data_IF_339646416497
#
_entry.id   IF_339646416497
#
_cell.length_a   1.000
_cell.length_b   1.000
_cell.length_c   1.000
_cell.angle_alpha   90.00
_cell.angle_beta   90.00
_cell.angle_gamma   90.00
#
_symmetry.space_group_name_H-M   'P 1'
#
loop_
_entity.id
_entity.type
_entity.pdbx_description
1 polymer ?
#
# COMPACT_ATOMS: atom_id res chain seq x y z
N UNK A 1 -39.94 -25.94 19.25
CA UNK A 1 -38.71 -26.57 18.75
C UNK A 1 -38.05 -25.95 17.14
N UNK A 2 -38.88 -26.33 16.27
CA UNK A 2 -38.52 -26.26 14.80
C UNK A 2 -37.86 -24.83 14.57
N UNK A 3 -38.19 -24.02 14.75
CA UNK A 3 -38.16 -22.82 14.97
C UNK A 3 -36.69 -21.93 15.35
N UNK A 4 -36.12 -22.53 16.51
CA UNK A 4 -35.14 -22.51 17.20
C UNK A 4 -34.23 -23.45 16.57
N UNK A 5 -34.20 -24.39 16.26
CA UNK A 5 -33.58 -24.68 14.60
C UNK A 5 -32.62 -24.14 13.73
N UNK A 6 -33.65 -23.26 13.21
CA UNK A 6 -33.70 -22.61 11.94
C UNK A 6 -32.67 -21.25 12.26
N UNK A 7 -33.03 -21.01 13.66
CA UNK A 7 -32.11 -19.92 13.95
C UNK A 7 -30.98 -19.86 14.30
N UNK A 8 -30.27 -20.93 15.22
CA UNK A 8 -29.60 -21.92 15.28
C UNK A 8 -28.34 -22.26 14.19
N UNK A 9 -29.19 -22.61 13.25
CA UNK A 9 -28.12 -22.97 11.53
C UNK A 9 -27.63 -21.48 10.67
N UNK A 10 -28.78 -20.40 10.86
CA UNK A 10 -28.79 -19.18 10.53
C UNK A 10 -27.43 -18.34 11.04
N UNK A 11 -27.87 -18.48 12.22
CA UNK A 11 -26.19 -18.18 13.00
C UNK A 11 -24.99 -18.66 12.94
N UNK A 12 -25.11 -19.64 12.48
CA UNK A 12 -23.66 -20.39 12.17
C UNK A 12 -23.04 -19.94 10.32
N UNK A 13 -23.91 -19.92 9.69
CA UNK A 13 -24.21 -19.57 8.43
C UNK A 13 -23.76 -18.33 7.71
N UNK A 14 -24.32 -17.14 8.43
CA UNK A 14 -24.10 -15.82 8.08
C UNK A 14 -22.45 -15.74 8.36
N UNK A 15 -21.74 -15.62 9.53
CA UNK A 15 -20.80 -15.32 9.44
C UNK A 15 -19.48 -15.72 8.25
N UNK A 16 -19.68 -17.17 7.69
CA UNK A 16 -18.90 -16.84 6.45
C UNK A 16 -19.06 -16.27 5.75
N UNK A 17 -20.59 -15.88 5.49
CA UNK A 17 -21.06 -14.75 4.27
C UNK A 17 -20.33 -13.52 4.90
N UNK A 18 -20.21 -13.07 6.20
CA UNK A 18 -19.61 -11.95 6.39
C UNK A 18 -18.47 -11.64 5.79
N UNK A 19 -17.92 -11.15 4.75
CA UNK A 19 -16.32 -11.02 4.06
C UNK A 19 -15.82 -9.76 5.10
N UNK A 20 -16.25 -9.83 6.10
CA UNK A 20 -15.31 -8.71 7.13
C UNK A 20 -14.55 -9.41 7.91
N UNK A 21 -13.06 -9.53 7.33
CA UNK A 21 -11.77 -10.18 7.48
C UNK A 21 -10.89 -9.20 7.71
N UNK A 22 -10.37 -8.79 8.88
CA UNK A 22 -9.50 -8.11 9.05
C UNK A 22 -7.65 -8.48 8.33
N UNK A 23 -7.63 -9.74 7.24
CA UNK A 23 -6.86 -10.25 7.22
C UNK A 23 -7.03 -9.59 4.93
N UNK A 24 -8.07 -9.13 5.01
CA UNK A 24 -8.70 -8.72 3.59
C UNK A 24 -8.67 -7.33 3.95
N UNK A 25 -9.01 -6.57 5.17
CA UNK A 25 -9.06 -5.19 5.05
C UNK A 25 -7.20 -4.50 5.44
N UNK A 26 -6.34 -5.02 5.68
CA UNK A 26 -4.72 -5.39 6.09
C UNK A 26 -4.13 -5.47 4.55
N UNK A 27 -4.79 -6.80 3.90
CA UNK A 27 -4.06 -6.83 2.25
C UNK A 27 -4.65 -5.94 1.22
N UNK A 28 -5.97 -4.77 1.43
CA UNK A 28 -7.00 -4.19 1.09
C UNK A 28 -5.83 -2.92 1.43
N UNK A 29 -5.45 -2.69 2.30
CA UNK A 29 -4.85 -1.36 2.45
C UNK A 29 -3.15 -1.36 2.31
N UNK A 30 -2.43 -2.70 2.36
CA UNK A 30 -1.29 -2.79 1.74
C UNK A 30 -1.31 -2.72 0.03
N UNK A 31 -1.82 -3.12 -0.38
CA UNK A 31 -2.41 -3.08 -2.21
C UNK A 31 -2.46 -1.26 -2.18
N UNK A 32 -3.30 -0.35 -1.50
CA UNK A 32 -3.46 0.71 -1.78
C UNK A 32 -2.00 1.87 -1.59
N UNK A 33 -1.69 1.16 -0.14
CA UNK A 33 -0.67 2.11 0.05
C UNK A 33 1.16 1.97 -0.98
N UNK A 34 1.13 0.78 -1.10
CA UNK A 34 2.47 -0.21 -1.93
C UNK A 34 2.12 -0.14 -3.50
N UNK A 35 0.39 -0.38 -3.89
CA UNK A 35 0.68 -0.66 -5.33
C UNK A 35 -0.20 1.12 -6.23
N UNK A 36 -0.10 2.07 -5.10
CA UNK A 36 -0.93 3.13 -5.79
C UNK A 36 0.06 4.44 -5.23
N UNK A 37 -0.46 4.36 -3.51
CA UNK A 37 0.01 5.78 -3.30
C UNK A 37 1.56 5.78 -3.74
N UNK A 38 2.43 4.81 -3.28
CA UNK A 38 4.05 4.99 -3.11
C UNK A 38 4.53 5.11 -4.49
N UNK A 39 4.26 4.57 -6.08
CA UNK A 39 4.08 5.28 -7.24
C UNK A 39 3.61 6.88 -7.09
N UNK A 40 2.60 7.10 -6.74
CA UNK A 40 2.51 8.41 -7.32
C UNK A 40 3.66 9.69 -6.29
N UNK A 41 3.41 8.91 -4.91
CA UNK A 41 5.02 9.93 -4.77
C UNK A 41 6.03 9.98 -5.15
N UNK A 42 6.35 8.92 -5.66
CA UNK A 42 7.98 8.51 -6.46
C UNK A 42 8.03 9.63 -7.94
N UNK A 43 6.43 9.37 -8.21
CA UNK A 43 6.26 10.71 -9.73
C UNK A 43 6.31 11.64 -9.73
N UNK A 44 5.67 12.49 -8.66
CA UNK A 44 5.81 13.62 -7.79
C UNK A 44 6.72 14.02 -7.65
N UNK A 45 7.72 13.15 -6.70
CA UNK A 45 9.47 13.58 -6.62
C UNK A 45 10.26 14.08 -7.73
N UNK A 46 10.07 13.27 -9.09
CA UNK A 46 10.63 13.03 -10.17
C UNK A 46 9.96 14.19 -11.16
N UNK A 47 8.91 14.29 -11.01
CA UNK A 47 8.40 15.57 -12.04
C UNK A 47 8.88 16.59 -11.06
N UNK A 48 8.82 16.94 -9.89
CA UNK A 48 9.69 18.56 -9.50
C UNK A 48 11.12 18.07 -9.58
N UNK A 49 11.54 17.48 -9.85
CA UNK A 49 13.16 17.65 -10.22
C UNK A 49 13.29 17.86 -11.46
N UNK A 50 12.65 17.45 -12.23
CA UNK A 50 12.22 17.77 -13.86
C UNK A 50 12.02 19.13 -14.24
N UNK A 51 10.84 19.60 -13.20
CA UNK A 51 10.45 21.15 -13.30
C UNK A 51 11.35 22.09 -13.12
N UNK A 52 12.29 21.68 -11.16
CA UNK A 52 13.77 22.34 -11.43
C UNK A 52 14.89 22.17 -12.33
N UNK A 53 14.95 21.45 -12.88
CA UNK A 53 16.16 21.15 -13.93
C UNK A 53 15.47 22.02 -15.34
N UNK A 54 14.36 21.60 -16.38
CA UNK A 54 13.79 22.56 -16.83
C UNK A 54 13.89 23.71 -16.88
N UNK A 55 13.12 24.56 -15.78
CA UNK A 55 13.03 25.95 -14.94
C UNK A 55 14.62 26.50 -14.70
N UNK A 56 15.65 25.58 -15.33
CA UNK A 56 17.14 26.25 -14.61
C UNK A 56 17.30 26.85 -13.13
N UNK A 57 16.88 26.45 -12.06
CA UNK A 57 17.24 26.51 -10.90
C UNK A 57 18.85 26.06 -10.80
N UNK A 58 19.49 26.62 -9.96
CA UNK A 58 20.69 26.12 -9.58
C UNK A 58 20.90 25.22 -8.45
N UNK A 59 19.91 24.68 -7.93
CA UNK A 59 19.97 23.45 -6.88
C UNK A 59 19.34 22.38 -7.86
N UNK A 60 18.81 22.47 -8.74
CA UNK A 60 18.40 21.27 -9.93
C UNK A 60 18.84 19.94 -9.59
N UNK A 61 20.65 19.73 -9.72
CA UNK A 61 21.12 18.60 -9.69
C UNK A 61 20.75 17.88 -8.02
N UNK A 62 21.05 18.75 -7.13
CA UNK A 62 20.28 18.49 -5.43
C UNK A 62 19.14 17.88 -5.14
N UNK A 63 17.64 18.18 -6.34
CA UNK A 63 16.44 18.37 -6.42
C UNK A 63 16.38 17.12 -6.78
N UNK A 64 17.36 16.59 -8.28
CA UNK A 64 17.63 15.01 -8.78
C UNK A 64 17.91 14.13 -7.44
N UNK A 65 19.09 14.08 -7.28
CA UNK A 65 19.67 13.90 -6.25
C UNK A 65 18.66 12.95 -5.26
N UNK A 66 17.52 14.13 -4.63
CA UNK A 66 16.83 13.89 -3.21
C UNK A 66 15.85 13.03 -4.16
N UNK A 67 15.26 13.21 -5.36
CA UNK A 67 14.16 12.37 -6.13
C UNK A 67 14.82 11.05 -6.32
N UNK A 68 15.87 10.90 -6.69
CA UNK A 68 16.76 9.33 -7.00
C UNK A 68 16.57 8.55 -5.67
N UNK A 69 17.40 9.62 -4.36
CA UNK A 69 17.41 8.63 -3.15
C UNK A 69 16.04 8.63 -2.88
N UNK A 70 15.11 9.37 -2.63
CA UNK A 70 14.24 9.01 -2.11
C UNK A 70 13.42 8.05 -2.73
N UNK A 71 12.72 7.90 -4.38
CA UNK A 71 12.87 6.95 -4.99
C UNK A 71 13.52 5.78 -4.97
N UNK A 72 14.82 5.41 -4.35
CA UNK A 72 15.16 3.97 -3.98
C UNK A 72 14.46 3.65 -2.93
N UNK A 73 15.01 4.31 -1.87
CA UNK A 73 14.34 3.84 -0.62
C UNK A 73 12.93 3.64 -0.72
N UNK A 74 12.09 4.54 -1.71
CA UNK A 74 10.40 4.11 -1.42
C UNK A 74 10.17 2.67 -2.14
N UNK A 75 10.88 2.46 -3.37
CA UNK A 75 10.79 1.21 -4.22
C UNK A 75 11.01 -0.03 -3.21
N UNK A 76 12.26 0.23 -2.51
CA UNK A 76 13.22 -0.94 -1.41
C UNK A 76 12.24 -1.01 -0.79
N UNK A 77 11.27 -0.14 -0.18
CA UNK A 77 10.46 -0.38 1.24
C UNK A 77 9.33 -1.71 0.88
N UNK A 78 9.34 -1.68 -0.11
CA UNK A 78 7.95 -2.90 -0.51
C UNK A 78 8.52 -4.02 -0.21
N UNK A 79 10.16 -4.35 -0.73
CA UNK A 79 10.85 -5.58 -0.80
C UNK A 79 11.01 -5.99 0.83
N UNK A 80 11.17 -4.58 1.46
CA UNK A 80 11.50 -5.15 3.40
C UNK A 80 9.86 -5.68 3.44
N UNK A 81 8.87 -5.21 3.16
CA UNK A 81 7.83 -5.05 3.61
C UNK A 81 7.17 -6.87 3.49
N UNK A 82 7.80 -7.31 2.58
CA UNK A 82 7.64 -8.63 1.87
C UNK A 82 8.16 -9.64 2.23
N UNK A 83 9.47 -8.90 2.79
CA UNK A 83 10.38 -10.12 3.43
C UNK A 83 9.96 -10.17 5.00
N UNK A 84 9.43 -8.96 5.77
CA UNK A 84 8.83 -9.45 6.72
C UNK A 84 7.64 -10.08 7.34
N UNK A 85 6.61 -9.96 6.10
CA UNK A 85 5.37 -10.77 5.92
C UNK A 85 5.69 -12.52 5.50
N UNK A 86 7.02 -12.71 4.98
CA UNK A 86 7.25 -13.95 4.49
C UNK A 86 7.97 -14.65 6.05
N UNK A 87 8.63 -13.52 6.90
CA UNK A 87 9.38 -14.48 8.12
C UNK A 87 8.40 -14.44 9.15
N UNK A 88 7.00 -13.85 9.22
CA UNK A 88 6.49 -13.80 10.69
C UNK A 88 5.22 -14.80 10.23
N UNK A 89 4.58 -15.47 8.81
CA UNK A 89 3.79 -16.38 8.10
C UNK A 89 4.45 -18.01 8.40
#
# INVERSE_FOLDING_TARGET
MRKKLVIFVLIILIPPLAHASVESSLLGLKNVLLGSILPIFAVLGLGFAAFSFITGNPNAKQHLIYAITGAVILFGAQSIVDLLQRVVR
#
